data_IF_110972207285
#
_entry.id   IF_110972207285
#
_cell.length_a   1.000
_cell.length_b   1.000
_cell.length_c   1.000
_cell.angle_alpha   90.00
_cell.angle_beta   90.00
_cell.angle_gamma   90.00
#
_symmetry.space_group_name_H-M   'P 1'
#
loop_
_entity.id
_entity.type
_entity.pdbx_description
1 polymer ?
#
# COMPACT_ATOMS: atom_id res chain seq x y z
N UNK A 1 -8.74 -13.26 10.93
CA UNK A 1 -7.51 -13.48 9.82
C UNK A 1 -6.46 -12.66 10.46
N UNK A 2 -5.62 -12.73 10.37
CA UNK A 2 -4.00 -12.30 11.27
C UNK A 2 -3.23 -12.50 10.26
N UNK A 3 -2.21 -11.36 9.79
CA UNK A 3 -1.08 -11.53 9.41
C UNK A 3 0.23 -11.73 9.70
N UNK A 4 1.10 -12.37 10.08
CA UNK A 4 2.19 -12.27 10.95
C UNK A 4 3.23 -12.65 10.76
N UNK A 5 3.74 -11.72 10.81
CA UNK A 5 5.63 -11.39 10.32
C UNK A 5 6.54 -11.80 11.30
N UNK A 6 7.37 -12.82 10.70
CA UNK A 6 8.44 -13.16 12.19
C UNK A 6 9.61 -13.35 11.41
N UNK A 7 10.48 -12.63 12.34
CA UNK A 7 11.92 -12.53 12.72
C UNK A 7 12.48 -11.54 10.94
N UNK A 8 11.39 -10.81 10.59
CA UNK A 8 12.33 -10.04 9.65
C UNK A 8 13.29 -9.23 9.91
N UNK A 9 14.00 -9.51 9.02
CA UNK A 9 15.27 -8.79 8.46
C UNK A 9 15.73 -8.39 6.91
N UNK A 10 15.71 -7.28 6.70
CA UNK A 10 16.44 -6.72 5.18
C UNK A 10 17.11 -5.39 5.59
N UNK A 11 18.10 -5.86 4.19
CA UNK A 11 18.62 -4.66 4.08
C UNK A 11 18.83 -4.47 2.61
N UNK A 12 18.58 -2.95 2.47
CA UNK A 12 19.00 -2.81 1.06
C UNK A 12 20.11 -2.52 0.27
N UNK A 13 20.37 -3.27 -0.85
CA UNK A 13 21.54 -3.27 -1.61
C UNK A 13 22.07 -1.51 -1.43
N UNK A 14 23.76 -1.71 -0.90
CA UNK A 14 24.03 -0.68 -0.75
C UNK A 14 24.30 -0.25 0.46
N UNK A 15 23.65 -0.50 1.20
CA UNK A 15 23.43 -0.03 2.74
C UNK A 15 24.04 -0.47 3.82
N UNK A 16 24.42 0.40 4.89
CA UNK A 16 25.65 0.01 5.96
C UNK A 16 24.92 -0.92 6.45
N UNK A 17 23.36 -0.83 6.96
CA UNK A 17 22.92 -1.11 8.21
C UNK A 17 21.25 -1.72 7.85
N UNK A 18 20.43 -3.02 8.38
CA UNK A 18 19.67 -3.16 8.17
C UNK A 18 18.48 -2.10 8.14
N UNK A 19 17.51 -2.22 7.15
CA UNK A 19 16.27 -1.44 7.45
C UNK A 19 15.33 -2.17 8.81
N UNK A 20 15.38 -3.01 8.07
CA UNK A 20 14.30 -3.87 9.49
C UNK A 20 15.61 -5.32 10.05
N UNK A 21 15.37 -5.23 11.44
CA UNK A 21 16.65 -6.20 11.77
C UNK A 21 15.77 -7.31 12.98
N UNK A 22 14.90 -8.42 12.62
CA UNK A 22 14.48 -9.63 13.40
C UNK A 22 13.24 -8.81 13.39
N UNK A 23 12.53 -8.12 13.29
CA UNK A 23 11.23 -7.67 13.60
C UNK A 23 10.27 -8.56 13.22
N UNK A 24 9.18 -8.71 14.15
CA UNK A 24 7.93 -9.65 14.38
C UNK A 24 6.60 -8.66 14.57
N UNK A 25 6.13 -9.24 14.34
CA UNK A 25 4.66 -8.24 14.07
C UNK A 25 3.63 -8.72 13.87
N UNK A 26 2.41 -9.13 14.46
CA UNK A 26 1.13 -9.75 13.58
C UNK A 26 -0.32 -8.30 13.33
N UNK A 27 -0.47 -8.49 12.37
CA UNK A 27 -1.13 -7.29 11.55
C UNK A 27 -2.62 -8.13 12.22
N UNK A 28 -3.55 -7.75 13.23
CA UNK A 28 -4.94 -7.99 13.17
C UNK A 28 -5.98 -7.74 12.15
N UNK A 29 -7.04 -8.44 11.58
CA UNK A 29 -8.14 -8.01 11.08
C UNK A 29 -8.57 -6.25 11.52
N UNK A 30 -8.80 -5.57 11.07
CA UNK A 30 -8.80 -4.45 10.91
C UNK A 30 -7.86 -3.07 10.79
N UNK A 31 -7.40 -2.05 11.58
CA UNK A 31 -6.83 -0.94 11.01
C UNK A 31 -5.77 -1.15 12.57
N UNK A 32 -4.69 -1.04 11.91
CA UNK A 32 -3.14 -1.02 12.51
C UNK A 32 -2.59 0.20 12.05
N UNK A 33 -2.02 0.73 13.18
CA UNK A 33 -1.21 2.11 12.78
C UNK A 33 0.09 1.60 13.04
N UNK A 34 1.21 2.45 12.33
CA UNK A 34 2.49 2.05 12.56
C UNK A 34 2.75 3.40 12.87
N UNK A 35 3.79 3.48 13.86
CA UNK A 35 4.02 5.07 14.02
C UNK A 35 5.93 4.43 14.70
N UNK A 36 6.61 5.70 14.09
CA UNK A 36 8.08 5.79 14.05
C UNK A 36 8.78 7.03 13.84
N UNK A 37 9.54 6.98 13.86
CA UNK A 37 10.50 8.38 13.30
C UNK A 37 10.41 8.09 11.81
N UNK A 38 11.28 9.04 10.56
CA UNK A 38 11.24 8.88 9.65
C UNK A 38 12.82 8.05 9.47
N UNK A 39 12.71 7.22 8.56
CA UNK A 39 13.56 6.45 8.09
C UNK A 39 13.96 4.61 9.40
N UNK A 40 12.97 4.50 10.25
CA UNK A 40 12.88 3.92 11.00
C UNK A 40 12.41 1.98 10.32
N UNK A 41 11.91 1.84 9.06
CA UNK A 41 11.67 1.11 8.51
C UNK A 41 10.01 0.77 8.26
N UNK A 42 9.50 1.85 8.47
CA UNK A 42 7.96 1.49 8.73
C UNK A 42 7.64 1.61 7.16
N UNK A 43 7.87 2.25 6.07
CA UNK A 43 7.83 1.94 4.79
C UNK A 43 8.05 0.53 4.44
N UNK A 44 9.27 0.11 4.93
CA UNK A 44 10.43 -1.36 4.36
C UNK A 44 9.17 -2.45 4.92
N UNK A 45 8.74 -2.46 5.81
CA UNK A 45 7.87 -3.04 7.08
C UNK A 45 6.46 -3.11 5.96
N UNK A 46 6.11 -2.09 5.62
CA UNK A 46 4.86 -2.27 4.78
C UNK A 46 4.95 -2.83 2.97
N UNK A 47 6.13 -2.78 2.40
CA UNK A 47 6.56 -3.26 2.10
C UNK A 47 6.68 -5.13 2.15
N UNK A 48 7.19 -4.98 2.66
CA UNK A 48 7.31 -6.63 3.33
C UNK A 48 6.01 -7.04 3.30
N UNK A 49 5.22 -6.69 4.20
CA UNK A 49 3.85 -7.03 4.65
C UNK A 49 3.08 -7.51 3.17
N UNK A 50 3.19 -6.46 2.24
CA UNK A 50 2.55 -6.51 1.18
C UNK A 50 3.24 -7.57 -0.25
N UNK A 51 4.59 -8.29 0.30
CA UNK A 51 4.88 -9.03 -0.82
C UNK A 51 5.74 -8.29 -2.12
N UNK A 52 5.77 -7.09 -1.73
CA UNK A 52 6.62 -6.11 -2.50
C UNK A 52 8.52 -6.53 -2.63
N UNK A 53 8.33 -6.76 -1.06
CA UNK A 53 9.82 -7.05 -0.67
C UNK A 53 9.92 -8.40 -0.36
N UNK A 54 11.16 -9.37 -0.71
CA UNK A 54 11.04 -10.80 -0.07
C UNK A 54 12.40 -10.46 1.21
N UNK A 55 11.98 -10.90 2.27
CA UNK A 55 12.92 -10.20 3.03
C UNK A 55 14.08 -11.19 3.30
N UNK A 56 15.65 -10.91 3.34
CA UNK A 56 16.58 -11.50 3.51
C UNK A 56 16.43 -12.44 4.77
N UNK A 57 15.55 -12.86 5.74
CA UNK A 57 15.10 -13.69 6.55
C UNK A 57 14.19 -13.14 7.28
N UNK A 58 13.00 -14.72 7.73
CA UNK A 58 12.22 -14.59 8.54
C UNK A 58 11.02 -14.45 7.37
N UNK A 59 9.48 -14.98 7.83
CA UNK A 59 8.57 -15.59 6.82
C UNK A 59 7.39 -14.06 7.34
N UNK A 60 6.31 -14.61 5.99
CA UNK A 60 5.43 -13.66 6.32
C UNK A 60 4.37 -14.79 5.99
N UNK A 61 3.15 -14.82 6.70
CA UNK A 61 2.40 -15.99 6.68
C UNK A 61 0.74 -15.25 7.55
N UNK A 62 -0.48 -15.75 7.32
CA UNK A 62 -0.37 -16.27 5.63
C UNK A 62 -0.23 -16.01 4.51
N UNK A 63 0.03 -16.22 3.26
CA UNK A 63 0.24 -15.65 2.51
C UNK A 63 -1.48 -14.90 1.53
N UNK A 64 -1.25 -13.81 1.69
CA UNK A 64 -2.71 -12.82 1.14
C UNK A 64 -2.49 -11.73 0.32
N UNK A 65 -3.45 -11.86 -0.41
CA UNK A 65 -3.83 -10.47 -1.69
C UNK A 65 -3.74 -9.17 -0.88
N UNK A 66 -2.24 -8.82 -1.26
CA UNK A 66 -2.44 -7.25 -0.41
C UNK A 66 -1.89 -6.07 -1.28
N UNK A 67 -2.25 -5.47 -1.31
CA UNK A 67 -2.20 -4.04 -2.18
C UNK A 67 -1.36 -2.64 -1.61
N UNK A 68 -0.09 -2.42 -2.29
CA UNK A 68 0.63 -1.50 -1.47
C UNK A 68 0.15 0.19 -2.05
N UNK A 69 -0.28 0.95 -1.51
CA UNK A 69 -0.15 2.64 -1.58
C UNK A 69 1.18 3.23 -1.42
N UNK A 70 2.47 3.01 -1.86
CA UNK A 70 3.56 4.11 -2.42
C UNK A 70 2.97 5.73 -1.59
N UNK A 71 3.76 6.12 -0.83
CA UNK A 71 3.51 7.62 -0.07
C UNK A 71 3.25 8.23 -1.53
N UNK A 72 4.31 8.75 -2.38
CA UNK A 72 4.40 9.19 -3.69
C UNK A 72 3.32 9.03 -4.25
N UNK A 73 2.62 10.34 -5.16
CA UNK A 73 1.20 10.20 -5.90
C UNK A 73 1.74 10.60 -7.31
N UNK A 74 2.81 10.73 -7.09
CA UNK A 74 3.08 11.71 -8.75
C UNK A 74 3.52 10.77 -9.46
N UNK A 75 3.07 9.57 -9.80
CA UNK A 75 3.10 8.40 -10.82
C UNK A 75 1.57 8.17 -10.85
N UNK A 76 0.65 8.24 -12.31
CA UNK A 76 -0.32 8.11 -11.83
C UNK A 76 -0.62 6.22 -12.01
N UNK A 77 -1.28 5.82 -11.26
CA UNK A 77 -1.56 4.18 -10.72
C UNK A 77 -2.13 3.66 -11.79
N UNK A 78 -1.26 2.71 -12.35
CA UNK A 78 -1.40 1.94 -14.05
C UNK A 78 -3.01 1.00 -14.28
N UNK A 79 -3.78 1.39 -12.74
CA UNK A 79 -5.09 0.39 -13.20
C UNK A 79 -6.21 1.82 -13.21
N UNK A 80 -5.40 3.16 -13.02
CA UNK A 80 -6.66 4.36 -13.07
C UNK A 80 -7.81 4.40 -14.47
N UNK A 81 -7.41 3.67 -15.68
CA UNK A 81 -7.89 3.35 -16.78
C UNK A 81 -9.42 2.63 -17.03
N UNK A 82 -8.36 1.16 -16.22
CA UNK A 82 -9.92 0.52 -15.84
C UNK A 82 -10.77 0.52 -14.79
N UNK A 83 -10.26 1.40 -13.85
CA UNK A 83 -11.38 1.92 -12.79
C UNK A 83 -12.07 2.78 -13.41
N UNK A 84 -11.22 3.81 -14.20
CA UNK A 84 -12.43 5.19 -14.71
C UNK A 84 -13.08 4.19 -15.64
N UNK A 85 -12.93 3.25 -16.31
CA UNK A 85 -14.16 2.55 -17.53
C UNK A 85 -15.15 1.68 -16.80
N UNK A 86 -14.82 1.80 -15.53
CA UNK A 86 -15.83 0.21 -14.69
C UNK A 86 -16.57 1.29 -13.45
N UNK A 87 -18.30 0.48 -14.49
CA UNK A 87 -19.21 1.15 -13.69
C UNK A 87 -20.02 0.11 -13.14
N UNK A 88 -19.74 -0.98 -12.32
CA UNK A 88 -19.89 -2.01 -11.61
C UNK A 88 -20.22 -1.63 -10.36
N UNK A 89 -20.96 -2.19 -9.84
CA UNK A 89 -21.63 -1.90 -8.05
C UNK A 89 -20.32 -1.74 -6.97
N UNK A 90 -19.31 -2.55 -7.34
CA UNK A 90 -18.06 -2.15 -6.61
C UNK A 90 -17.00 -1.28 -6.74
N UNK A 91 -17.10 -0.64 -7.92
CA UNK A 91 -16.10 0.42 -8.26
C UNK A 91 -17.23 1.56 -7.90
N UNK A 92 -18.33 1.87 -8.12
CA UNK A 92 -19.29 3.14 -7.64
C UNK A 92 -19.19 2.78 -5.99
N UNK A 93 -19.23 1.86 -5.82
CA UNK A 93 -19.11 2.32 -4.14
C UNK A 93 -17.79 2.56 -3.43
N UNK A 94 -16.43 2.04 -4.28
CA UNK A 94 -15.48 2.59 -3.92
C UNK A 94 -15.47 4.05 -4.24
N UNK A 95 -15.60 4.38 -5.24
CA UNK A 95 -15.84 5.97 -5.87
C UNK A 95 -16.73 6.66 -4.73
N UNK A 96 -18.20 6.37 -4.48
CA UNK A 96 -18.78 6.64 -3.07
C UNK A 96 -18.03 7.32 -1.93
N UNK A 97 -17.71 5.91 -1.79
CA UNK A 97 -17.05 6.15 -0.26
C UNK A 97 -15.75 6.75 0.09
N UNK A 98 -14.76 6.82 -1.06
CA UNK A 98 -14.01 8.03 -0.93
C UNK A 98 -13.89 9.68 -1.54
N UNK A 99 -15.40 9.63 -2.20
CA UNK A 99 -15.68 10.71 -2.23
C UNK A 99 -15.27 11.38 -3.86
N UNK A 100 -14.60 10.35 -4.64
CA UNK A 100 -14.03 10.25 -6.20
C UNK A 100 -15.36 11.69 -7.07
N UNK A 101 -14.95 12.14 -7.35
CA UNK A 101 -15.96 12.47 -8.65
C UNK A 101 -15.26 12.11 -10.04
N UNK A 102 -16.15 11.39 -10.75
CA UNK A 102 -16.01 11.24 -12.45
C UNK A 102 -14.87 11.87 -12.96
N UNK A 103 -14.64 13.13 -12.52
CA UNK A 103 -13.75 14.26 -13.66
C UNK A 103 -12.52 13.81 -13.18
N UNK A 104 -12.05 13.48 -12.18
CA UNK A 104 -10.86 12.97 -11.31
C UNK A 104 -10.02 12.01 -11.96
N UNK A 105 -10.96 11.12 -12.76
CA UNK A 105 -10.22 9.44 -13.12
C UNK A 105 -9.57 10.32 -14.10
N UNK A 106 -10.37 11.04 -15.35
CA UNK A 106 -9.38 11.26 -16.22
C UNK A 106 -8.55 12.66 -15.95
N UNK A 107 -8.28 13.38 -14.74
CA UNK A 107 -7.70 14.29 -15.20
C UNK A 107 -6.38 14.20 -13.99
N UNK A 108 -5.98 13.17 -13.50
CA UNK A 108 -4.95 12.85 -12.45
C UNK A 108 -3.76 14.09 -12.14
N UNK A 109 -3.25 14.20 -12.95
CA UNK A 109 -2.29 14.72 -13.21
C UNK A 109 -2.38 16.49 -12.33
N UNK A 110 -3.70 16.73 -12.70
CA UNK A 110 -4.08 18.33 -12.09
C UNK A 110 -4.89 17.94 -10.44
N UNK A 111 -5.07 16.83 -9.99
CA UNK A 111 -5.42 16.86 -8.55
C UNK A 111 -4.86 17.36 -7.74
N UNK A 112 -5.12 17.93 -6.84
CA UNK A 112 -4.40 17.93 -5.06
C UNK A 112 -3.61 16.66 -4.97
N UNK A 113 -2.48 16.82 -3.95
CA UNK A 113 -2.60 15.80 -3.30
C UNK A 113 -3.39 14.87 -2.57
N UNK A 114 -4.27 15.51 -1.48
CA UNK A 114 -5.33 14.93 -1.05
C UNK A 114 -6.15 13.53 -1.99
N UNK A 115 -6.69 14.51 -3.03
CA UNK A 115 -7.51 13.96 -4.63
C UNK A 115 -6.41 12.72 -4.84
N UNK A 116 -5.55 13.22 -5.43
CA UNK A 116 -4.24 11.82 -5.72
C UNK A 116 -4.35 10.49 -4.73
N UNK A 117 -4.44 11.29 -3.16
CA UNK A 117 -4.24 9.77 -2.92
C UNK A 117 -5.35 9.15 -2.70
N UNK A 118 -6.50 9.78 -2.43
CA UNK A 118 -7.67 9.12 -2.56
C UNK A 118 -7.97 8.28 -3.71
N UNK A 119 -7.39 9.03 -4.95
CA UNK A 119 -7.52 8.25 -6.42
C UNK A 119 -6.25 6.66 -6.43
N UNK A 120 -5.32 6.65 -5.90
CA UNK A 120 -4.59 5.78 -5.27
C UNK A 120 -5.47 4.60 -4.54
N UNK A 121 -5.52 5.19 -3.43
CA UNK A 121 -6.58 4.16 -2.54
C UNK A 121 -7.36 3.44 -3.35
N UNK A 122 -8.39 4.04 -4.07
CA UNK A 122 -9.39 3.25 -4.93
C UNK A 122 -9.01 2.60 -5.83
N UNK A 123 -8.00 2.49 -6.92
CA UNK A 123 -7.32 1.73 -7.49
C UNK A 123 -6.53 0.71 -6.59
N UNK A 124 -6.12 0.84 -5.53
CA UNK A 124 -6.03 -0.42 -4.20
C UNK A 124 -7.11 -1.56 -4.11
N UNK A 125 -7.69 -0.37 -3.33
CA UNK A 125 -8.78 -1.35 -3.48
C UNK A 125 -9.86 -2.30 -4.41
N UNK A 126 -9.94 -1.40 -5.67
CA UNK A 126 -10.70 -2.09 -6.44
C UNK A 126 -9.78 -3.18 -7.64
N UNK A 127 -8.30 -3.58 -6.87
CA UNK A 127 -7.85 -4.55 -7.78
C UNK A 127 -8.47 -5.89 -7.47
#
# INVERSE_FOLDING_TARGET
>A
MQLNLTHISYTYEGAASPALNRVSVTFPQGWTGIIGDNGCGKSTLARVATGLIVPDEGSVAPKLFAAYCPQDTSITPAQLSDLAADWGSEALQIRDVLGIEDAWLWDYEHLSGGQKKRVQIACALWQ
#
